data_IF_481717221702
#
_entry.id   IF_481717221702
#
_cell.length_a   1.000
_cell.length_b   1.000
_cell.length_c   1.000
_cell.angle_alpha   90.00
_cell.angle_beta   90.00
_cell.angle_gamma   90.00
#
_symmetry.space_group_name_H-M   'P 1'
#
loop_
_entity.id
_entity.type
_entity.pdbx_description
1 polymer ?
#
# COMPACT_ATOMS: atom_id res chain seq x y z
N UNK A 1 -13.25 7.38 -5.90
CA UNK A 1 -12.57 6.79 -7.03
C UNK A 1 -12.51 8.00 -7.92
N UNK A 2 -11.11 9.02 -8.58
CA UNK A 2 -11.47 9.58 -9.33
C UNK A 2 -11.35 9.17 -10.47
N UNK A 3 -12.72 9.37 -11.24
CA UNK A 3 -12.87 9.11 -12.57
C UNK A 3 -11.43 9.41 -13.79
N UNK A 4 -10.96 10.57 -13.06
CA UNK A 4 -10.15 10.80 -13.99
C UNK A 4 -8.93 10.07 -14.50
N UNK A 5 -8.66 8.89 -13.79
CA UNK A 5 -8.05 7.69 -14.61
C UNK A 5 -8.43 7.08 -15.54
N UNK A 6 -9.49 7.10 -15.36
CA UNK A 6 -10.38 6.37 -16.79
C UNK A 6 -9.96 7.43 -18.45
N UNK A 7 -10.07 8.47 -17.65
CA UNK A 7 -9.54 9.66 -19.06
C UNK A 7 -8.04 10.40 -19.70
N UNK A 8 -8.01 10.54 -20.73
CA UNK A 8 -6.89 11.56 -20.81
C UNK A 8 -7.41 12.82 -20.55
N UNK A 9 -6.38 13.37 -19.71
CA UNK A 9 -6.56 14.90 -19.09
C UNK A 9 -5.76 15.73 -19.88
N UNK A 10 -6.35 16.84 -20.20
CA UNK A 10 -5.85 18.01 -20.94
C UNK A 10 -5.51 19.67 -20.19
N UNK A 11 -4.31 20.18 -20.61
CA UNK A 11 -4.33 21.56 -19.65
C UNK A 11 -4.38 21.93 -21.40
N UNK A 12 -5.44 23.37 -20.95
CA UNK A 12 -5.38 24.67 -21.38
C UNK A 12 -4.41 25.38 -21.34
N UNK A 13 -3.34 25.60 -22.52
CA UNK A 13 -1.84 26.54 -22.64
C UNK A 13 -2.43 27.85 -23.10
N UNK A 14 -2.23 28.55 -22.01
CA UNK A 14 -2.56 30.36 -22.20
C UNK A 14 -0.86 30.57 -23.22
N UNK A 15 -1.01 30.90 -24.48
CA UNK A 15 -0.20 31.68 -24.99
C UNK A 15 1.18 30.25 -25.57
N UNK A 16 0.39 28.97 -26.08
CA UNK A 16 1.65 28.00 -26.57
C UNK A 16 2.26 28.59 -27.38
N UNK A 17 1.21 29.37 -28.42
CA UNK A 17 2.26 29.65 -29.62
C UNK A 17 1.42 30.48 -30.16
N UNK A 18 2.47 31.31 -31.28
CA UNK A 18 1.96 32.38 -32.14
C UNK A 18 1.65 32.04 -33.70
N UNK A 19 0.37 32.11 -34.13
CA UNK A 19 0.37 31.83 -35.59
C UNK A 19 0.67 32.83 -36.33
N UNK A 20 1.20 32.79 -37.66
CA UNK A 20 1.68 34.01 -38.43
C UNK A 20 2.81 35.13 -37.70
N UNK A 21 2.66 36.00 -38.33
CA UNK A 21 3.24 37.14 -38.15
C UNK A 21 2.52 37.93 -37.25
N UNK A 22 1.80 37.89 -36.71
CA UNK A 22 1.16 37.99 -35.43
C UNK A 22 1.55 38.13 -33.91
N UNK A 23 1.35 38.63 -32.85
CA UNK A 23 2.37 38.52 -31.80
C UNK A 23 1.22 37.98 -30.56
N UNK A 24 -0.31 37.81 -31.18
CA UNK A 24 -1.35 37.54 -30.51
C UNK A 24 -1.60 36.06 -30.00
N UNK A 25 -1.28 35.22 -28.73
CA UNK A 25 -0.79 34.01 -28.39
C UNK A 25 -2.24 33.37 -28.83
N UNK A 26 -2.44 32.39 -29.20
CA UNK A 26 -3.81 31.05 -29.17
C UNK A 26 -3.67 30.17 -28.11
N UNK A 27 -4.51 30.04 -27.51
CA UNK A 27 -4.40 28.93 -26.62
C UNK A 27 -5.18 27.42 -27.53
N UNK A 28 -3.82 26.34 -26.61
CA UNK A 28 -3.47 25.38 -26.90
C UNK A 28 -3.70 24.67 -26.07
N UNK A 29 -4.00 23.18 -26.11
CA UNK A 29 -4.08 22.07 -25.05
C UNK A 29 -2.93 21.38 -25.35
N UNK A 30 -2.53 20.74 -24.32
CA UNK A 30 -1.71 19.52 -24.04
C UNK A 30 -2.20 18.18 -23.02
N UNK A 31 -1.73 17.61 -23.83
CA UNK A 31 -2.30 15.88 -22.80
C UNK A 31 -1.38 16.05 -21.65
N UNK A 32 -1.96 15.96 -20.59
CA UNK A 32 -1.52 16.06 -19.00
C UNK A 32 -1.34 14.63 -18.42
N UNK A 33 -2.45 13.76 -18.67
CA UNK A 33 -2.27 12.46 -18.12
C UNK A 33 -2.37 11.53 -19.23
N UNK A 34 -2.45 9.93 -19.00
CA UNK A 34 -2.42 8.99 -20.06
C UNK A 34 -3.89 8.31 -19.31
N UNK A 35 -5.17 8.33 -19.94
CA UNK A 35 -6.42 6.95 -19.55
C UNK A 35 -5.36 5.44 -19.41
N UNK A 36 -6.20 5.33 -18.36
CA UNK A 36 -5.50 3.56 -17.84
C UNK A 36 -7.29 2.95 -17.91
N UNK A 37 -7.62 2.38 -19.43
CA UNK A 37 -9.23 1.86 -19.69
C UNK A 37 -9.28 0.42 -19.06
N UNK A 38 -8.17 -0.45 -18.61
CA UNK A 38 -8.39 -1.59 -18.07
C UNK A 38 -8.33 -1.41 -16.94
N UNK A 39 -8.46 -0.15 -15.88
CA UNK A 39 -8.52 -0.34 -14.45
C UNK A 39 -9.38 -0.61 -13.60
N UNK A 40 -8.80 -1.74 -12.99
CA UNK A 40 -10.45 -2.49 -12.26
C UNK A 40 -10.10 -2.24 -10.76
N UNK A 41 -10.96 -2.60 -10.01
CA UNK A 41 -10.84 -2.18 -8.30
C UNK A 41 -10.51 -2.85 -8.15
N UNK A 42 -9.66 -2.44 -6.85
CA UNK A 42 -9.03 -3.32 -5.81
C UNK A 42 -10.00 -3.98 -4.87
N UNK A 43 -10.04 -5.44 -4.99
CA UNK A 43 -10.54 -6.24 -4.40
C UNK A 43 -9.58 -7.08 -3.04
N UNK A 44 -10.49 -7.10 -2.22
CA UNK A 44 -10.11 -7.78 -0.45
C UNK A 44 -11.01 -8.91 -0.12
N UNK A 45 -9.95 -10.18 -0.24
CA UNK A 45 -10.83 -11.37 0.37
C UNK A 45 -9.89 -11.65 1.95
N UNK A 46 -11.52 -11.48 2.67
CA UNK A 46 -10.52 -11.80 3.89
C UNK A 46 -11.16 -13.10 4.56
N UNK A 47 -10.12 -13.96 5.08
CA UNK A 47 -10.94 -15.06 5.88
C UNK A 47 -10.35 -15.11 7.30
N UNK A 48 -11.46 -15.12 7.90
CA UNK A 48 -10.94 -15.09 9.78
C UNK A 48 -11.52 -16.49 10.41
N UNK A 49 -10.88 -16.90 11.11
CA UNK A 49 -11.08 -18.07 11.70
C UNK A 49 -10.86 -17.68 13.40
N UNK A 50 -11.53 -17.81 14.53
CA UNK A 50 -10.90 -17.82 15.62
C UNK A 50 -11.93 -18.40 16.51
N UNK A 51 -11.60 -18.07 18.09
CA UNK A 51 -12.50 -19.32 19.07
C UNK A 51 -12.14 -18.06 20.32
N UNK A 52 -13.20 -17.78 21.11
CA UNK A 52 -13.10 -17.44 22.57
C UNK A 52 -13.37 -18.48 23.51
N UNK A 53 -12.65 -18.04 25.07
CA UNK A 53 -12.51 -19.43 25.68
C UNK A 53 -12.66 -18.54 27.18
N UNK A 54 -13.40 -19.18 28.11
CA UNK A 54 -13.84 -18.60 29.43
C UNK A 54 -13.58 -19.76 30.10
N UNK A 55 -12.31 -20.08 31.11
CA UNK A 55 -12.11 -20.92 31.83
C UNK A 55 -12.15 -20.82 33.82
N UNK A 56 -11.90 -21.55 34.45
CA UNK A 56 -12.32 -21.53 35.72
C UNK A 56 -13.30 -20.17 36.61
N UNK A 57 -14.64 -20.29 36.23
CA UNK A 57 -15.60 -19.84 36.66
C UNK A 57 -15.15 -18.23 36.08
N UNK A 58 -14.79 -18.06 34.83
CA UNK A 58 -14.08 -16.60 34.05
C UNK A 58 -13.07 -15.88 34.97
N UNK A 59 -12.23 -16.85 35.33
CA UNK A 59 -10.95 -15.76 36.24
C UNK A 59 -10.43 -15.79 34.73
N UNK A 60 -9.89 -17.21 33.96
CA UNK A 60 -9.21 -16.88 32.44
C UNK A 60 -9.81 -17.01 31.61
N UNK A 61 -10.11 -15.68 30.76
CA UNK A 61 -10.67 -15.78 29.32
C UNK A 61 -9.40 -15.47 28.59
N UNK A 62 -9.86 -15.68 26.80
CA UNK A 62 -9.29 -15.14 25.89
C UNK A 62 -9.84 -15.42 25.04
N UNK A 63 -9.43 -14.72 23.46
CA UNK A 63 -9.84 -15.21 22.24
C UNK A 63 -7.98 -15.61 21.33
N UNK A 64 -8.50 -16.37 20.17
CA UNK A 64 -7.54 -16.90 19.34
C UNK A 64 -8.01 -16.86 18.38
N UNK A 65 -7.14 -15.62 17.33
CA UNK A 65 -7.80 -15.16 15.79
C UNK A 65 -6.53 -15.78 14.87
N UNK A 66 -7.05 -16.44 14.03
CA UNK A 66 -6.58 -16.54 12.56
C UNK A 66 -7.00 -15.37 11.39
N UNK A 67 -6.47 -14.37 11.18
CA UNK A 67 -6.73 -13.91 9.80
C UNK A 67 -5.90 -14.31 8.56
N UNK A 68 -6.47 -14.54 7.41
CA UNK A 68 -5.76 -14.10 6.20
C UNK A 68 -6.53 -13.41 5.15
N UNK A 69 -5.84 -12.30 4.57
CA UNK A 69 -6.52 -11.50 3.63
C UNK A 69 -5.68 -11.29 2.43
N UNK A 70 -6.22 -11.29 1.20
CA UNK A 70 -5.68 -11.04 -0.26
C UNK A 70 -6.03 -10.02 -0.73
N UNK A 71 -5.42 -9.00 -1.15
CA UNK A 71 -5.85 -7.79 -1.90
C UNK A 71 -5.14 -8.17 -3.30
N UNK A 72 -6.20 -8.20 -4.46
CA UNK A 72 -5.83 -8.23 -5.39
C UNK A 72 -5.80 -7.06 -6.56
N UNK A 73 -5.40 -6.91 -7.58
CA UNK A 73 -5.89 -5.49 -8.72
C UNK A 73 -5.39 -4.21 -8.05
N UNK A 74 -4.50 -4.15 -6.80
CA UNK A 74 -4.12 -3.16 -6.13
C UNK A 74 -3.69 -1.79 -6.85
N UNK A 75 -4.12 -0.94 -6.46
CA UNK A 75 -3.72 0.26 -7.53
C UNK A 75 -2.40 0.99 -6.44
N UNK A 76 -1.68 1.37 -7.84
CA UNK A 76 -0.97 2.41 -7.32
C UNK A 76 -0.35 3.49 -8.49
N UNK A 77 -0.10 4.72 -8.19
CA UNK A 77 0.61 5.45 -8.47
C UNK A 77 1.83 5.29 -9.51
N UNK A 78 2.56 4.97 -10.83
CA UNK A 78 3.24 4.26 -11.47
C UNK A 78 4.35 5.53 -11.81
N UNK A 79 5.51 5.96 -11.21
CA UNK A 79 6.27 6.86 -11.30
C UNK A 79 6.40 6.56 -13.49
N UNK A 80 6.64 7.78 -13.93
CA UNK A 80 6.86 8.12 -15.22
C UNK A 80 8.30 8.43 -15.39
N UNK A 81 8.96 7.80 -16.51
CA UNK A 81 10.14 8.94 -16.67
C UNK A 81 9.87 10.61 -17.02
N UNK A 82 10.51 11.55 -16.19
CA UNK A 82 10.39 13.07 -16.56
C UNK A 82 9.99 12.97 -17.70
N UNK A 83 11.16 12.67 -18.87
CA UNK A 83 10.93 12.44 -20.24
C UNK A 83 9.74 12.62 -20.77
N UNK A 84 9.23 12.02 -20.07
CA UNK A 84 7.41 11.66 -20.91
C UNK A 84 6.88 12.78 -20.90
N UNK A 85 7.04 13.54 -20.04
CA UNK A 85 6.16 15.30 -19.58
C UNK A 85 4.60 15.25 -19.54
N UNK A 86 3.91 13.82 -18.85
CA UNK A 86 3.15 13.27 -18.49
C UNK A 86 2.85 12.96 -16.71
N UNK A 87 1.75 13.47 -16.58
CA UNK A 87 1.56 12.58 -14.89
C UNK A 87 1.79 11.28 -14.69
N UNK A 88 2.00 10.99 -13.83
CA UNK A 88 2.08 9.22 -12.98
C UNK A 88 0.55 8.67 -13.41
N UNK A 89 0.00 7.82 -14.01
CA UNK A 89 -0.57 7.13 -14.30
C UNK A 89 -1.09 6.11 -13.09
N UNK A 90 -2.50 6.36 -12.51
CA UNK A 90 -3.14 5.16 -11.98
C UNK A 90 -2.73 3.46 -12.46
N UNK A 91 -2.39 2.38 -11.90
CA UNK A 91 -2.52 1.26 -12.57
C UNK A 91 -2.72 0.36 -11.42
N UNK A 92 -3.48 -0.75 -11.78
CA UNK A 92 -3.40 -2.05 -10.94
C UNK A 92 -1.87 -2.80 -11.10
N UNK A 93 -0.96 -2.72 -9.77
CA UNK A 93 0.18 -3.56 -9.90
C UNK A 93 0.32 -4.63 -9.18
N UNK A 94 -0.87 -5.03 -8.95
CA UNK A 94 -0.49 -6.59 -8.12
C UNK A 94 -1.40 -7.00 -7.54
N UNK A 95 -0.86 -8.05 -6.39
CA UNK A 95 -1.35 -8.89 -5.56
C UNK A 95 -0.29 -8.82 -4.25
N UNK A 96 -1.26 -8.55 -3.05
CA UNK A 96 -0.56 -8.70 -1.75
C UNK A 96 -1.56 -9.83 -0.72
N UNK A 97 -0.81 -10.49 0.07
CA UNK A 97 -1.04 -11.42 0.91
C UNK A 97 -0.44 -10.75 2.60
N UNK A 98 -1.32 -10.68 3.53
CA UNK A 98 -1.14 -10.45 4.82
C UNK A 98 -2.06 -11.74 5.34
N UNK A 99 -1.38 -12.02 6.52
CA UNK A 99 -1.46 -13.30 7.37
C UNK A 99 -1.38 -13.25 8.70
N UNK A 100 -1.78 -13.72 9.78
CA UNK A 100 -1.51 -13.77 11.41
C UNK A 100 -2.00 -13.90 12.43
N UNK A 101 -1.69 -14.17 13.43
CA UNK A 101 -2.31 -14.44 14.68
C UNK A 101 -2.56 -13.35 15.70
N UNK A 102 -3.51 -13.36 16.35
CA UNK A 102 -3.99 -12.56 17.37
C UNK A 102 -4.70 -13.07 17.93
N UNK A 103 -3.77 -13.25 19.49
CA UNK A 103 -4.01 -14.14 20.36
C UNK A 103 -4.37 -12.66 21.90
N UNK A 104 -5.14 -13.35 22.65
CA UNK A 104 -5.76 -12.06 23.52
C UNK A 104 -6.23 -12.83 24.71
N UNK A 105 -5.57 -12.56 26.28
CA UNK A 105 -5.66 -13.46 27.52
C UNK A 105 -5.77 -12.89 28.84
N UNK A 106 -6.57 -12.92 29.47
CA UNK A 106 -6.62 -12.37 30.77
C UNK A 106 -7.20 -12.93 31.43
N UNK A 107 -6.63 -12.42 32.70
CA UNK A 107 -6.30 -13.40 34.15
C UNK A 107 -7.11 -12.83 35.00
N UNK A 108 -8.34 -12.99 35.89
CA UNK A 108 -8.83 -11.86 37.15
C UNK A 108 -8.65 -13.21 38.31
N UNK A 109 -8.67 -12.66 39.76
CA UNK A 109 -8.74 -13.21 40.59
C UNK A 109 -8.83 -12.40 42.13
N UNK A 110 -9.41 -12.71 42.73
CA UNK A 110 -9.42 -12.33 44.58
C UNK A 110 -8.72 -13.47 45.62
N UNK A 111 -7.86 -12.72 45.81
CA UNK A 111 -7.17 -13.35 46.95
C UNK A 111 -7.20 -12.23 48.58
N UNK A 112 -8.21 -12.56 49.34
CA UNK A 112 -8.70 -11.92 50.34
C UNK A 112 -9.08 -10.39 50.08
N UNK A 113 -8.23 -9.62 50.24
CA UNK A 113 -8.82 -8.70 50.21
C UNK A 113 -8.66 -7.81 48.94
N UNK A 114 -7.44 -8.33 48.15
CA UNK A 114 -6.69 -7.68 47.08
C UNK A 114 -7.85 -8.82 45.61
N UNK A 115 -7.95 -7.69 45.37
CA UNK A 115 -8.59 -8.22 43.46
C UNK A 115 -7.12 -7.73 42.42
N UNK A 116 -7.16 -8.43 41.16
CA UNK A 116 -6.39 -8.21 40.42
C UNK A 116 -7.17 -8.35 38.84
N UNK A 117 -6.09 -7.78 37.53
CA UNK A 117 -6.71 -8.09 36.62
C UNK A 117 -5.19 -8.62 35.78
N UNK A 118 -4.71 -9.22 34.96
CA UNK A 118 -3.74 -9.40 34.22
C UNK A 118 -4.22 -9.56 33.05
N UNK A 119 -3.98 -8.73 31.67
CA UNK A 119 -3.88 -8.79 30.58
C UNK A 119 -2.54 -9.07 29.55
N UNK A 120 -2.99 -9.64 28.61
CA UNK A 120 -1.62 -9.98 27.67
C UNK A 120 -2.19 -10.13 26.27
N UNK A 121 -1.66 -9.70 25.49
CA UNK A 121 -1.95 -9.45 23.76
C UNK A 121 -0.53 -9.93 23.07
N UNK A 122 -0.82 -10.49 22.00
CA UNK A 122 0.03 -10.92 21.19
C UNK A 122 -0.78 -10.84 19.95
N UNK A 123 0.16 -10.35 18.65
CA UNK A 123 -0.43 -10.00 16.89
C UNK A 123 1.15 -10.69 16.52
N UNK A 124 0.63 -11.49 15.71
CA UNK A 124 2.56 -11.43 14.71
C UNK A 124 1.29 -11.17 13.12
N UNK A 125 2.18 -10.75 12.31
CA UNK A 125 1.82 -10.02 10.84
C UNK A 125 2.77 -10.94 9.91
N UNK A 126 2.78 -11.24 9.05
CA UNK A 126 3.41 -11.76 8.04
C UNK A 126 2.57 -11.12 6.38
N UNK A 127 3.40 -10.08 6.23
CA UNK A 127 3.16 -9.18 4.85
C UNK A 127 4.04 -10.08 3.94
N UNK A 128 3.14 -10.27 2.44
CA UNK A 128 3.46 -10.63 1.42
C UNK A 128 2.94 -10.22 -0.33
N UNK A 129 4.36 -9.42 -0.62
CA UNK A 129 3.62 -8.94 -2.68
C UNK A 129 3.54 -10.84 -3.16
N UNK A 130 2.39 -11.12 -3.43
CA UNK A 130 2.43 -12.11 -4.04
C UNK A 130 2.72 -12.66 -5.86
N UNK A 131 2.01 -11.12 -6.40
CA UNK A 131 2.74 -10.71 -7.82
C UNK A 131 2.92 -9.10 -8.19
N UNK A 132 3.51 -8.80 -9.04
CA UNK A 132 3.49 -7.22 -9.32
C UNK A 132 3.35 -7.60 -10.85
N UNK A 133 2.66 -6.68 -11.48
CA UNK A 133 2.17 -6.78 -13.00
C UNK A 133 3.71 -6.89 -13.54
N UNK A 134 4.31 -6.56 -13.43
CA UNK A 134 5.67 -6.68 -13.66
C UNK A 134 7.00 -7.52 -12.51
N UNK A 135 6.78 -8.85 -12.87
CA UNK A 135 7.80 -9.66 -12.06
C UNK A 135 9.22 -9.70 -12.27
N UNK A 136 9.63 -8.53 -12.75
CA UNK A 136 11.26 -8.05 -12.94
C UNK A 136 11.46 -6.89 -12.45
N UNK A 137 10.62 -6.12 -12.22
CA UNK A 137 10.33 -4.44 -11.53
C UNK A 137 10.12 -5.08 -10.27
N UNK A 138 11.07 -3.65 -9.54
CA UNK A 138 10.67 -3.77 -7.78
C UNK A 138 9.68 -2.29 -7.97
N UNK A 139 9.47 -1.78 -7.55
CA UNK A 139 8.48 -0.65 -6.90
C UNK A 139 9.24 0.43 -5.91
N UNK A 140 9.86 1.25 -5.97
CA UNK A 140 10.49 1.80 -4.74
C UNK A 140 9.47 3.11 -4.23
N UNK A 141 10.55 3.17 -2.76
CA UNK A 141 9.75 4.22 -2.28
C UNK A 141 9.93 5.93 -2.23
N UNK A 142 9.47 6.66 -1.01
CA UNK A 142 9.88 7.91 -1.41
C UNK A 142 11.60 7.56 -1.24
N UNK A 143 12.35 8.62 -2.23
CA UNK A 143 13.89 9.15 -1.85
C UNK A 143 14.27 9.85 -0.89
N UNK A 144 14.89 9.07 0.09
CA UNK A 144 15.41 10.56 1.06
C UNK A 144 16.51 11.40 -0.14
N UNK A 145 16.26 12.29 0.01
CA UNK A 145 17.01 13.55 -0.17
C UNK A 145 18.02 14.08 0.27
N UNK A 146 19.26 13.02 0.48
CA UNK A 146 20.49 13.64 0.98
C UNK A 146 21.88 12.91 0.36
N UNK A 147 22.24 13.80 -0.59
CA UNK A 147 23.33 14.04 -1.45
C UNK A 147 22.61 13.36 -2.68
N UNK A 148 22.94 11.72 -3.05
CA UNK A 148 22.19 11.13 -4.00
C UNK A 148 21.10 10.42 -3.50
N UNK A 149 19.79 10.97 -4.67
CA UNK A 149 18.71 9.38 -4.25
C UNK A 149 18.59 8.49 -3.52
N UNK A 150 18.66 8.27 -2.83
CA UNK A 150 19.05 6.64 -2.14
C UNK A 150 17.02 6.39 -1.41
N UNK A 151 16.96 4.96 -1.96
CA UNK A 151 15.53 4.30 -1.89
C UNK A 151 15.77 3.47 -1.25
N UNK A 152 15.40 3.62 0.38
CA UNK A 152 15.46 3.23 1.69
C UNK A 152 14.51 1.82 1.81
N UNK A 153 13.25 1.69 0.91
CA UNK A 153 12.58 1.11 0.87
C UNK A 153 11.98 0.04 -0.35
N UNK A 154 12.09 -1.19 -0.68
CA UNK A 154 11.62 -1.83 -1.96
C UNK A 154 10.53 -3.10 -2.01
N UNK A 155 9.28 -2.75 -3.23
CA UNK A 155 8.70 -3.48 -2.88
C UNK A 155 8.74 -4.43 -4.36
N UNK A 156 8.61 -5.79 -4.02
CA UNK A 156 9.56 -6.84 -5.11
C UNK A 156 8.51 -8.15 -4.55
N UNK A 157 8.27 -8.85 -5.54
CA UNK A 157 7.29 -10.33 -5.10
C UNK A 157 8.29 -10.62 -4.60
N UNK A 158 7.59 -11.94 -4.01
CA UNK A 158 8.38 -12.86 -2.86
C UNK A 158 8.48 -12.20 -1.51
N UNK A 159 8.35 -10.71 -0.84
CA UNK A 159 9.12 -9.58 -0.04
C UNK A 159 7.89 -9.40 0.79
N UNK A 160 8.19 -8.58 1.66
CA UNK A 160 7.22 -7.84 2.36
C UNK A 160 7.48 -6.84 1.36
N UNK A 161 6.39 -5.80 1.29
CA UNK A 161 5.92 -4.49 0.99
C UNK A 161 6.13 -3.97 1.38
N UNK A 162 7.26 -2.81 1.09
CA UNK A 162 7.93 -1.55 1.78
C UNK A 162 9.20 -2.10 2.55
N UNK A 163 9.77 -3.39 1.94
CA UNK A 163 10.83 -3.99 3.06
C UNK A 163 11.94 -3.11 2.72
N UNK A 164 13.01 -2.72 3.68
CA UNK A 164 14.14 -2.14 3.94
C UNK A 164 14.94 -2.58 3.13
N UNK A 165 15.49 -1.81 1.77
CA UNK A 165 16.65 -2.19 1.25
C UNK A 165 18.12 -1.06 1.10
N UNK A 166 18.71 -1.50 2.05
CA UNK A 166 19.60 -0.57 2.30
C UNK A 166 21.07 -1.73 2.35
N UNK A 167 22.37 -0.98 2.40
CA UNK A 167 23.62 -1.67 2.18
C UNK A 167 23.49 -2.23 3.05
N UNK A 168 24.28 -3.36 3.30
CA UNK A 168 25.01 -4.42 4.39
C UNK A 168 26.00 -3.87 5.08
N UNK A 169 26.23 -3.43 5.81
CA UNK A 169 27.98 -2.72 6.67
C UNK A 169 28.37 -3.74 7.19
N UNK A 170 29.50 -4.37 6.80
CA UNK A 170 30.43 -5.29 7.33
C UNK A 170 31.27 -4.63 8.37
N UNK A 171 30.90 -4.75 9.65
CA UNK A 171 31.70 -3.93 10.87
C UNK A 171 33.04 -4.25 10.86
#
# INVERSE_FOLDING_TARGET
YDFQALISTYNNLYGGYVQGSGSTPWPGSTARGLANRNLQWETTDTKNIGFDFGLFNGKFSGSANYYYNRTEDMLITKKLAPSVGLFDPVMNVGKIRNAGIELEMSWQDKVGALQYHTSFNLTTTANKVVELSDPKQALYGDGLKWGTEHFPTQTRAGYPIAGFYLYRTEG
#
